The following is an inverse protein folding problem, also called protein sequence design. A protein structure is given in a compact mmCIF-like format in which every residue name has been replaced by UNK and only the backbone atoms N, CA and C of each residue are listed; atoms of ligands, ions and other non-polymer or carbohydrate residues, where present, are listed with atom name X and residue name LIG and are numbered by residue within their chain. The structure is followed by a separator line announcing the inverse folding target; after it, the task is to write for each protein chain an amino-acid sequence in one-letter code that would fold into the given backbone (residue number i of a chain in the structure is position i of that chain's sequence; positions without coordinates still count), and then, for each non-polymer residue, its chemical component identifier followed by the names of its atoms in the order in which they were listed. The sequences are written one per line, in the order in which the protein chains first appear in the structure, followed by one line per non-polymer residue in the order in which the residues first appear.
data_IF_329130470163
#
_entry.id   IF_329130470163
#
_cell.length_a   1.000
_cell.length_b   1.000
_cell.length_c   1.000
_cell.angle_alpha   90.00
_cell.angle_beta   90.00
_cell.angle_gamma   90.00
#
_symmetry.space_group_name_H-M   'P 1'
#
loop_
_entity.id
_entity.type
_entity.pdbx_description
1 polymer ?
#
# COMPACT_ATOMS: atom_id res chain seq x y z
N UNK A 1 3.27 -13.17 15.20
CA UNK A 1 3.81 -12.22 14.35
C UNK A 1 3.38 -12.90 12.84
N UNK A 2 2.09 -12.17 12.59
CA UNK A 2 1.46 -11.94 11.31
C UNK A 2 1.97 -11.53 10.02
N UNK A 3 2.01 -11.87 9.22
CA UNK A 3 2.05 -11.37 7.74
C UNK A 3 1.02 -11.09 6.87
N UNK A 4 0.62 -10.39 5.74
CA UNK A 4 -0.35 -9.79 4.99
C UNK A 4 -0.25 -8.59 4.05
N UNK A 5 -0.88 -9.24 2.56
CA UNK A 5 -0.89 -8.37 1.88
C UNK A 5 -1.72 -7.65 1.57
N UNK A 6 -1.62 -6.40 1.68
CA UNK A 6 -2.45 -4.88 0.76
C UNK A 6 -2.57 -4.29 -0.63
N UNK A 7 -3.27 -4.23 -0.94
CA UNK A 7 -3.22 -3.55 -2.25
C UNK A 7 -4.00 -1.88 -2.33
N UNK A 8 -3.72 -1.31 -2.87
CA UNK A 8 -4.02 0.33 -2.77
C UNK A 8 -4.80 0.28 -3.84
N UNK A 9 -5.88 0.80 -4.38
CA UNK A 9 -6.33 1.29 -5.45
C UNK A 9 -5.49 1.93 -6.46
N UNK A 10 -4.45 2.64 -6.37
CA UNK A 10 -3.37 2.90 -7.51
C UNK A 10 -2.97 1.42 -7.72
N UNK A 11 -3.04 0.63 -7.32
CA UNK A 11 -2.17 -0.15 -8.14
C UNK A 11 -0.90 -0.86 -6.87
N UNK A 12 -0.51 -0.06 -6.28
CA UNK A 12 0.00 -0.21 -5.08
C UNK A 12 0.32 -1.31 -4.37
N UNK A 13 1.04 -2.27 -3.87
CA UNK A 13 1.19 -3.38 -3.35
C UNK A 13 2.06 -3.45 -2.05
N UNK A 14 1.46 -3.43 -0.69
CA UNK A 14 2.35 -3.65 0.18
C UNK A 14 2.07 -4.69 0.50
N UNK A 15 3.64 -4.91 1.25
CA UNK A 15 3.48 -6.28 2.65
C UNK A 15 3.63 -5.56 3.85
N UNK A 16 2.35 -6.40 4.75
CA UNK A 16 2.11 -5.54 5.80
C UNK A 16 2.72 -6.47 6.95
N UNK A 17 3.90 -6.65 8.06
CA UNK A 17 4.45 -7.24 9.38
C UNK A 17 3.81 -6.47 10.22
N UNK A 18 2.19 -7.34 10.85
CA UNK A 18 1.74 -7.13 12.29
C UNK A 18 2.46 -7.68 13.43
N UNK A 19 3.46 -7.52 14.93
CA UNK A 19 3.59 -7.61 15.86
C UNK A 19 2.23 -7.47 16.52
N UNK A 20 2.10 -8.47 17.25
CA UNK A 20 1.49 -9.13 18.47
C UNK A 20 1.90 -8.44 20.05
N UNK A 21 3.28 -8.94 19.90
CA UNK A 21 3.63 -9.06 21.62
C UNK A 21 4.35 -7.63 21.31
N UNK A 22 5.12 -6.84 20.44
CA UNK A 22 4.89 -5.31 20.78
C UNK A 22 4.07 -4.04 20.97
N UNK A 23 3.82 -3.81 21.65
CA UNK A 23 2.90 -2.92 22.50
C UNK A 23 2.56 -1.40 21.10
N UNK A 24 1.78 -1.82 20.52
CA UNK A 24 1.50 -0.74 19.44
C UNK A 24 0.53 0.19 19.87
N UNK A 25 -0.01 0.92 18.93
CA UNK A 25 -0.98 2.13 18.61
C UNK A 25 -2.09 1.92 17.74
N UNK A 26 -3.29 2.13 17.90
CA UNK A 26 -4.47 2.53 16.51
C UNK A 26 -3.76 3.57 15.25
N UNK A 27 -3.95 3.48 14.38
CA UNK A 27 -2.68 3.74 13.13
C UNK A 27 -3.83 3.60 11.97
N UNK A 28 -3.24 4.42 11.11
CA UNK A 28 -3.22 4.45 9.71
C UNK A 28 -2.08 4.24 8.67
N UNK A 29 -1.84 3.49 7.64
CA UNK A 29 -0.94 3.61 7.22
C UNK A 29 -1.86 4.37 5.56
N UNK A 30 -0.75 5.10 5.06
CA UNK A 30 -0.80 6.06 3.64
C UNK A 30 -0.26 5.25 2.83
N UNK A 31 -0.71 5.23 1.24
CA UNK A 31 0.06 5.15 0.22
C UNK A 31 1.33 5.87 -0.05
N UNK A 32 2.35 5.15 0.06
CA UNK A 32 3.77 6.39 -0.59
C UNK A 32 3.56 6.52 -1.90
N UNK A 33 2.29 6.04 -2.89
CA UNK A 33 3.00 6.07 -4.35
C UNK A 33 1.64 7.59 -4.64
N UNK A 34 0.14 7.05 -3.94
CA UNK A 34 -0.48 7.69 -4.24
C UNK A 34 -0.78 9.03 -2.90
N UNK A 35 -0.70 8.44 -1.82
CA UNK A 35 -1.05 9.38 -0.50
C UNK A 35 -2.47 9.26 -0.03
N UNK A 36 -3.12 7.84 -0.58
CA UNK A 36 -4.39 7.93 0.05
C UNK A 36 -4.10 6.98 0.95
N UNK A 37 -5.07 6.92 1.96
CA UNK A 37 -5.31 6.09 3.23
C UNK A 37 -5.54 4.74 2.81
N UNK A 38 -4.81 3.87 2.75
CA UNK A 38 -4.88 1.98 2.35
C UNK A 38 -5.13 1.56 3.83
N UNK A 39 -5.16 1.34 5.11
CA UNK A 39 -5.65 0.80 5.73
C UNK A 39 -5.79 1.71 7.21
N UNK A 40 -6.84 1.43 7.90
CA UNK A 40 -6.49 1.72 9.37
C UNK A 40 -6.80 0.70 10.46
N UNK A 41 -6.72 0.92 11.66
CA UNK A 41 -6.36 -0.53 12.84
C UNK A 41 -6.74 0.45 14.34
N UNK A 42 -7.49 -0.51 14.98
CA UNK A 42 -8.15 0.42 15.99
C UNK A 42 -7.35 -0.12 17.16
N UNK A 43 -6.02 -1.67 17.05
CA UNK A 43 -5.82 -2.73 17.63
C UNK A 43 -4.90 -1.78 18.45
N UNK A 44 -4.16 -1.97 19.19
CA UNK A 44 -2.89 -1.75 19.56
C UNK A 44 -1.37 -2.63 19.38
N UNK A 45 -1.65 -3.01 18.12
CA UNK A 45 -0.45 -3.77 17.35
C UNK A 45 0.42 -2.61 16.51
N UNK A 46 1.74 -3.47 16.80
CA UNK A 46 2.46 -2.97 15.66
C UNK A 46 2.56 -3.39 14.58
N UNK A 47 2.51 -2.16 13.81
CA UNK A 47 2.29 -2.97 12.16
C UNK A 47 3.56 -2.37 10.97
N UNK A 48 4.53 -2.28 10.15
CA UNK A 48 5.56 -2.41 9.41
C UNK A 48 5.27 -2.33 7.93
N UNK A 49 5.09 -1.53 7.59
CA UNK A 49 4.66 -2.00 5.70
C UNK A 49 5.42 -1.77 4.73
N UNK A 50 5.97 -2.51 4.06
CA UNK A 50 6.77 -2.49 2.67
C UNK A 50 6.32 -2.58 1.43
N UNK A 51 6.63 -1.34 0.77
CA UNK A 51 6.13 -1.09 -0.54
C UNK A 51 7.03 -2.68 -1.45
N UNK A 52 6.29 -3.52 -1.63
CA UNK A 52 6.59 -4.43 -2.96
C UNK A 52 6.26 -4.35 -4.26
N UNK A 53 5.18 -3.41 -4.47
CA UNK A 53 4.62 -3.07 -6.16
C UNK A 53 4.69 -1.94 -6.12
N UNK A 54 5.09 -0.39 -6.59
CA UNK A 54 4.80 0.15 -7.12
C UNK A 54 3.84 0.19 -8.28
N UNK A 55 2.61 1.10 -8.91
CA UNK A 55 2.29 1.17 -10.36
C UNK A 55 3.40 1.68 -11.02
N UNK A 56 4.19 1.47 -11.80
CA UNK A 56 4.57 1.96 -12.76
C UNK A 56 3.63 3.12 -13.65
N UNK A 57 3.80 4.09 -13.34
CA UNK A 57 3.71 5.70 -13.88
C UNK A 57 4.36 6.34 -14.54
N UNK A 58 5.56 5.14 -15.05
CA UNK A 58 6.46 6.06 -16.24
C UNK A 58 6.17 6.03 -17.34
N UNK A 59 5.10 4.94 -18.08
CA UNK A 59 4.96 4.85 -18.92
C UNK A 59 3.67 5.46 -19.06
N UNK A 60 3.25 7.10 -19.44
CA UNK A 60 2.51 7.69 -20.25
C UNK A 60 1.44 7.10 -21.17
N UNK A 61 0.27 6.66 -20.80
CA UNK A 61 -0.18 5.89 -21.99
C UNK A 61 -0.82 7.29 -23.11
N UNK A 62 0.30 7.16 -23.87
CA UNK A 62 -0.05 7.30 -25.17
C UNK A 62 -1.16 7.16 -26.27
N UNK A 63 -2.18 7.77 -26.13
CA UNK A 63 -3.38 7.44 -27.36
C UNK A 63 -2.51 6.75 -28.40
N UNK A 64 -2.97 6.03 -28.89
CA UNK A 64 -3.31 5.37 -30.48
C UNK A 64 -3.05 6.49 -31.54
N UNK A 65 -2.34 6.89 -32.90
CA UNK A 65 -2.32 7.59 -33.58
C UNK A 65 -3.62 7.12 -34.37
N UNK A 66 -4.27 8.42 -35.14
CA UNK A 66 -5.55 8.15 -36.08
C UNK A 66 -4.92 6.78 -36.90
N UNK A 67 -6.55 6.53 -37.20
CA UNK A 67 -6.60 5.47 -38.28
C UNK A 67 -6.02 6.03 -39.69
N UNK A 68 -5.50 5.76 -40.88
CA UNK A 68 -5.00 6.27 -41.89
C UNK A 68 -6.47 6.20 -42.86
#
# INVERSE_FOLDING_TARGET
MKMFDIECECGAQYRCAESETLAGRPGSFACSTCGQTVERWDTATTRVYRCMLSPDRAYVKVAPPPAP
#
